data_IF_691391964582
#
_entry.id   IF_691391964582
#
_cell.length_a   1.000
_cell.length_b   1.000
_cell.length_c   1.000
_cell.angle_alpha   90.00
_cell.angle_beta   90.00
_cell.angle_gamma   90.00
#
_symmetry.space_group_name_H-M   'P 1'
#
loop_
_entity.id
_entity.type
_entity.pdbx_description
1 polymer ?
#
# COMPACT_ATOMS: atom_id res chain seq x y z
N UNK A 1 -24.51 -8.14 22.01
CA UNK A 1 -23.61 -7.16 22.30
C UNK A 1 -24.97 -6.09 21.35
N UNK A 2 -25.22 -4.91 21.88
CA UNK A 2 -26.01 -3.97 20.89
C UNK A 2 -24.59 -2.69 20.53
N UNK A 3 -25.40 -2.05 19.75
CA UNK A 3 -24.56 -0.86 19.89
C UNK A 3 -25.84 0.65 19.21
N UNK A 4 -25.43 1.02 20.32
CA UNK A 4 -26.49 2.76 19.94
C UNK A 4 -25.70 3.89 19.39
N UNK A 5 -25.95 4.31 18.51
CA UNK A 5 -25.93 6.08 18.50
C UNK A 5 -27.03 6.83 17.62
N UNK A 6 -26.31 7.93 18.08
CA UNK A 6 -27.08 9.26 17.66
C UNK A 6 -26.67 9.34 16.12
N UNK A 7 -27.64 9.86 15.15
CA UNK A 7 -27.27 9.56 14.19
C UNK A 7 -26.56 11.84 13.82
N UNK A 8 -25.76 11.73 13.38
CA UNK A 8 -25.31 12.97 13.03
C UNK A 8 -25.99 13.65 12.00
N UNK A 9 -25.98 15.17 11.13
CA UNK A 9 -26.40 15.50 10.29
C UNK A 9 -26.30 14.79 8.83
N UNK A 10 -24.95 14.55 8.30
CA UNK A 10 -24.68 13.72 6.97
C UNK A 10 -25.44 12.41 7.38
N UNK A 11 -25.46 11.26 8.55
CA UNK A 11 -26.10 10.35 8.76
C UNK A 11 -27.59 10.26 8.33
N UNK A 12 -28.17 11.12 8.95
CA UNK A 12 -29.42 11.19 9.08
C UNK A 12 -29.87 11.71 7.52
N UNK A 13 -29.15 12.64 6.59
CA UNK A 13 -29.57 12.47 5.73
C UNK A 13 -29.47 11.54 4.18
N UNK A 14 -28.76 10.24 4.61
CA UNK A 14 -27.97 9.05 4.25
C UNK A 14 -29.56 8.35 4.37
N UNK A 15 -29.71 7.70 5.75
CA UNK A 15 -30.96 7.15 6.31
C UNK A 15 -32.41 7.91 5.66
N UNK A 16 -32.61 8.79 5.24
CA UNK A 16 -33.50 9.77 4.74
C UNK A 16 -33.63 9.53 3.16
N UNK A 17 -32.81 8.91 2.63
CA UNK A 17 -32.75 8.06 1.33
C UNK A 17 -32.99 6.88 1.31
N UNK A 18 -32.38 6.18 2.35
CA UNK A 18 -32.02 4.94 2.45
C UNK A 18 -33.17 3.74 3.02
N UNK A 19 -33.60 4.11 4.04
CA UNK A 19 -34.38 4.01 4.79
C UNK A 19 -35.94 4.00 4.79
N UNK A 20 -37.09 3.07 4.78
CA UNK A 20 -38.50 3.43 4.83
C UNK A 20 -38.48 4.57 5.88
N UNK A 21 -39.79 5.23 6.22
CA UNK A 21 -39.82 5.96 6.61
C UNK A 21 -40.40 5.73 8.28
N UNK A 22 -41.27 4.36 8.36
CA UNK A 22 -41.78 3.38 9.32
C UNK A 22 -40.67 2.64 10.42
N UNK A 23 -38.79 2.68 9.61
CA UNK A 23 -38.49 2.73 10.09
C UNK A 23 -37.02 3.52 11.31
N UNK A 24 -37.44 4.86 10.68
CA UNK A 24 -36.54 6.00 11.17
C UNK A 24 -37.29 6.13 12.40
N UNK A 25 -36.65 6.38 12.99
CA UNK A 25 -36.15 6.90 14.82
C UNK A 25 -36.27 8.55 14.54
N UNK A 26 -37.43 9.23 15.30
CA UNK A 26 -37.81 10.51 15.29
C UNK A 26 -37.04 11.21 15.86
N UNK A 27 -36.09 10.47 16.97
CA UNK A 27 -35.00 11.25 18.35
C UNK A 27 -33.65 10.81 17.02
N UNK A 28 -33.49 10.12 16.27
CA UNK A 28 -32.45 9.73 15.16
C UNK A 28 -31.49 8.86 15.74
N UNK A 29 -31.87 8.16 16.55
CA UNK A 29 -31.33 6.88 17.64
C UNK A 29 -31.29 5.67 17.74
N UNK A 30 -30.31 5.09 16.40
CA UNK A 30 -30.99 3.68 15.99
C UNK A 30 -29.62 2.90 16.81
N UNK A 31 -30.41 1.33 17.30
CA UNK A 31 -29.78 0.75 18.12
C UNK A 31 -29.60 -0.63 16.98
N UNK A 32 -28.39 -0.99 16.97
CA UNK A 32 -28.01 -2.56 16.17
C UNK A 32 -27.74 -3.13 16.84
N UNK A 33 -28.41 -4.92 16.74
CA UNK A 33 -27.51 -6.05 16.95
C UNK A 33 -27.85 -6.98 16.29
N UNK A 34 -26.08 -7.79 16.93
CA UNK A 34 -25.54 -8.59 16.08
C UNK A 34 -26.19 -9.94 16.14
N UNK A 35 -27.29 -10.29 17.37
CA UNK A 35 -27.54 -11.78 17.93
C UNK A 35 -29.46 -11.73 17.26
N UNK A 36 -29.32 -12.79 16.04
CA UNK A 36 -30.76 -12.89 15.46
C UNK A 36 -31.97 -13.39 16.87
N UNK A 37 -31.31 -14.11 17.40
CA UNK A 37 -32.40 -14.58 18.56
C UNK A 37 -33.10 -13.29 19.05
N UNK A 38 -32.23 -12.09 19.63
CA UNK A 38 -33.34 -10.98 20.00
C UNK A 38 -33.18 -10.21 19.03
N UNK A 39 -33.04 -9.99 17.68
CA UNK A 39 -33.38 -9.69 16.72
C UNK A 39 -34.82 -10.38 16.71
N UNK A 40 -35.29 -11.40 16.43
CA UNK A 40 -36.24 -12.25 16.19
C UNK A 40 -37.07 -12.02 17.14
N UNK A 41 -36.95 -11.76 18.80
CA UNK A 41 -37.50 -11.45 19.73
C UNK A 41 -38.20 -10.14 19.56
N UNK A 42 -37.31 -9.10 18.89
CA UNK A 42 -37.93 -7.29 18.90
C UNK A 42 -39.03 -7.70 17.56
N UNK A 43 -39.30 -8.56 16.55
CA UNK A 43 -39.40 -8.54 15.13
C UNK A 43 -41.02 -9.08 15.78
N UNK A 44 -41.49 -9.97 16.42
CA UNK A 44 -42.35 -10.63 17.38
C UNK A 44 -42.93 -9.57 17.87
N UNK A 45 -42.53 -8.94 19.35
CA UNK A 45 -42.96 -7.73 19.76
C UNK A 45 -43.70 -6.27 19.22
N UNK A 46 -42.55 -6.28 17.62
CA UNK A 46 -43.21 -5.40 17.09
C UNK A 46 -44.80 -5.77 16.16
N UNK A 47 -44.53 -7.42 15.70
CA UNK A 47 -46.42 -7.57 15.25
C UNK A 47 -47.13 -7.96 16.51
N UNK A 48 -46.48 -8.20 17.36
CA UNK A 48 -47.84 -8.03 18.68
C UNK A 48 -48.15 -6.78 19.16
N UNK A 49 -47.59 -5.55 18.96
CA UNK A 49 -47.84 -4.07 19.40
C UNK A 49 -49.36 -4.20 18.57
N UNK A 50 -50.60 -3.19 19.05
CA UNK A 50 -51.66 -3.32 18.74
C UNK A 50 -51.47 -2.98 17.31
N UNK A 51 -52.35 -3.27 16.34
CA UNK A 51 -52.21 -3.35 15.12
C UNK A 51 -53.01 -1.86 14.73
N UNK A 52 -53.05 -0.73 15.61
CA UNK A 52 -53.25 0.56 15.59
C UNK A 52 -52.15 1.54 16.05
N UNK A 53 -51.03 0.93 16.35
CA UNK A 53 -49.76 1.67 16.46
C UNK A 53 -49.06 0.95 15.60
N UNK A 54 -48.18 1.74 14.59
CA UNK A 54 -47.71 1.58 13.44
C UNK A 54 -46.03 0.75 14.00
N UNK A 55 -46.39 -0.26 14.41
CA UNK A 55 -44.68 -0.72 15.64
C UNK A 55 -43.82 -0.96 14.57
N UNK A 56 -42.77 -0.67 14.13
CA UNK A 56 -41.45 -1.02 13.79
C UNK A 56 -40.49 -1.76 15.13
N UNK A 57 -40.04 -2.74 14.61
CA UNK A 57 -38.90 -3.40 15.68
C UNK A 57 -38.17 -2.13 15.82
N UNK A 58 -37.73 -1.74 16.91
CA UNK A 58 -36.61 -0.78 18.13
C UNK A 58 -35.19 -1.09 17.61
N UNK A 59 -34.84 -2.58 17.24
CA UNK A 59 -34.16 -2.68 17.10
C UNK A 59 -33.46 -3.00 15.46
N UNK A 60 -32.31 -2.76 15.13
CA UNK A 60 -31.88 -2.77 14.02
C UNK A 60 -31.20 -4.00 13.62
N UNK A 61 -30.90 -5.05 12.45
CA UNK A 61 -29.92 -6.32 12.28
C UNK A 61 -28.48 -5.56 11.87
N UNK A 62 -27.76 -5.99 12.83
CA UNK A 62 -26.07 -5.41 12.71
C UNK A 62 -25.67 -6.49 11.62
N UNK A 63 -25.80 -6.28 10.11
CA UNK A 63 -25.19 -6.79 9.02
C UNK A 63 -24.10 -6.03 8.29
N UNK A 64 -22.88 -5.93 7.20
CA UNK A 64 -22.37 -5.60 7.13
C UNK A 64 -22.86 -4.44 5.85
N UNK A 65 -23.60 -4.72 5.71
CA UNK A 65 -24.70 -4.00 4.35
C UNK A 65 -25.69 -3.21 4.63
N UNK A 66 -25.56 -2.50 6.15
CA UNK A 66 -26.57 -1.90 7.14
C UNK A 66 -25.94 -0.23 6.20
N UNK A 67 -26.56 0.76 6.47
CA UNK A 67 -26.79 1.56 5.99
C UNK A 67 -25.55 2.53 6.18
N UNK A 68 -25.87 2.48 7.98
CA UNK A 68 -25.15 3.43 9.22
C UNK A 68 -23.96 2.37 9.07
N UNK A 69 -23.56 0.74 8.57
CA UNK A 69 -21.67 0.36 8.58
C UNK A 69 -22.01 0.89 7.10
N UNK A 70 -22.31 0.93 6.41
CA UNK A 70 -21.52 2.16 5.28
C UNK A 70 -20.67 3.25 5.49
N UNK A 71 -21.82 4.06 5.99
CA UNK A 71 -21.60 5.39 6.30
C UNK A 71 -20.57 5.35 7.67
N UNK A 72 -20.61 4.43 8.33
CA UNK A 72 -19.11 4.14 9.28
C UNK A 72 -17.64 3.99 8.17
N UNK A 73 -17.85 3.34 7.13
CA UNK A 73 -16.63 3.24 6.53
C UNK A 73 -16.38 4.28 6.00
N UNK A 74 -17.19 4.93 5.47
CA UNK A 74 -16.91 5.98 4.81
C UNK A 74 -16.58 7.16 5.73
N UNK A 75 -16.73 7.13 6.56
CA UNK A 75 -16.57 8.03 7.93
C UNK A 75 -14.74 7.92 8.01
N UNK A 76 -14.82 6.23 8.20
CA UNK A 76 -13.14 5.82 8.62
C UNK A 76 -12.64 6.55 7.50
N UNK A 77 -12.87 5.93 6.24
CA UNK A 77 -12.02 6.36 5.18
C UNK A 77 -11.38 8.04 4.79
N UNK A 78 -12.61 8.79 5.19
CA UNK A 78 -12.23 10.15 4.90
C UNK A 78 -11.70 10.88 6.11
N UNK A 79 -11.31 9.78 7.54
CA UNK A 79 -10.81 10.38 8.66
C UNK A 79 -9.49 11.25 8.73
N UNK A 80 -8.49 10.81 7.66
CA UNK A 80 -7.52 11.09 6.84
C UNK A 80 -7.32 12.05 5.99
N UNK A 81 -6.78 12.85 6.18
CA UNK A 81 -6.44 13.94 4.85
C UNK A 81 -5.41 13.50 3.80
N UNK A 82 -5.49 13.68 2.58
CA UNK A 82 -3.99 13.75 1.69
C UNK A 82 -2.76 13.84 2.74
N UNK A 83 -2.08 13.32 1.99
CA UNK A 83 -0.47 13.57 2.83
C UNK A 83 -0.34 13.38 4.33
N UNK A 84 -1.04 12.99 4.94
CA UNK A 84 -1.22 12.89 6.60
C UNK A 84 -0.56 11.55 6.39
N UNK A 85 0.18 11.20 7.50
CA UNK A 85 0.29 9.79 8.08
C UNK A 85 -0.64 10.19 9.74
N UNK A 86 -1.76 9.13 9.91
CA UNK A 86 -2.21 8.70 11.30
C UNK A 86 -1.00 8.48 12.41
N UNK A 87 -1.79 8.96 13.59
CA UNK A 87 -1.04 8.90 14.93
C UNK A 87 -1.78 7.74 15.91
N UNK A 88 -0.68 6.91 15.90
CA UNK A 88 -1.36 5.38 17.05
C UNK A 88 -0.84 6.07 18.41
N UNK A 89 -1.78 5.87 19.20
CA UNK A 89 -1.96 6.14 20.36
C UNK A 89 -1.70 4.38 20.99
N UNK A 90 -0.37 3.72 21.44
CA UNK A 90 0.23 2.62 22.29
C UNK A 90 0.80 2.63 23.47
N UNK A 91 -0.38 2.43 24.16
CA UNK A 91 -0.07 2.46 25.63
C UNK A 91 1.52 1.27 26.05
N UNK A 92 1.53 0.40 25.05
CA UNK A 92 2.90 -0.01 24.84
C UNK A 92 4.03 0.45 24.70
N UNK A 93 4.45 1.57 24.30
CA UNK A 93 5.64 2.24 24.25
C UNK A 93 6.13 2.44 25.08
N UNK A 94 7.24 2.86 25.05
CA UNK A 94 7.72 3.21 26.08
C UNK A 94 7.62 4.85 26.21
N UNK A 95 7.55 5.47 27.72
CA UNK A 95 7.37 6.94 28.00
C UNK A 95 8.56 7.87 27.25
N UNK A 96 7.81 8.88 26.30
CA UNK A 96 8.82 9.53 25.23
C UNK A 96 9.34 9.19 24.52
N UNK A 97 8.74 7.53 23.56
CA UNK A 97 9.28 6.89 22.80
C UNK A 97 8.24 7.46 21.62
N UNK A 98 8.99 7.83 20.77
CA UNK A 98 8.28 8.23 19.42
C UNK A 98 8.47 7.28 17.96
N UNK A 99 7.76 6.61 17.28
CA UNK A 99 7.97 5.79 16.56
C UNK A 99 7.53 5.84 15.13
N UNK A 100 8.20 5.61 14.02
CA UNK A 100 7.49 6.66 12.85
C UNK A 100 7.48 5.47 11.89
N UNK A 101 6.18 4.32 11.49
CA UNK A 101 6.16 3.26 10.09
C UNK A 101 6.44 3.96 8.96
N UNK A 102 7.36 3.19 8.41
CA UNK A 102 8.06 3.97 6.81
C UNK A 102 8.18 2.74 6.24
N UNK A 103 7.67 3.20 5.00
CA UNK A 103 8.14 2.30 3.73
C UNK A 103 9.43 2.62 2.63
N UNK A 104 10.10 2.11 2.37
CA UNK A 104 10.96 3.08 1.57
C UNK A 104 10.93 1.95 0.12
N UNK A 105 10.84 2.62 -0.91
CA UNK A 105 10.96 1.53 -2.93
C UNK A 105 11.80 2.30 -2.97
N UNK A 106 13.00 1.68 -3.58
CA UNK A 106 13.80 2.08 -4.65
C UNK A 106 13.30 1.16 -6.19
N UNK A 107 12.94 2.35 -7.16
CA UNK A 107 12.58 1.59 -8.99
C UNK A 107 13.64 1.15 -9.63
N UNK A 108 13.50 1.02 -10.65
CA UNK A 108 14.52 0.59 -11.56
C UNK A 108 14.36 1.89 -12.96
N UNK A 109 15.13 2.18 -13.74
CA UNK A 109 14.76 3.53 -14.48
C UNK A 109 13.12 3.04 -15.42
N UNK A 110 12.72 2.14 -15.35
CA UNK A 110 11.25 2.40 -15.90
C UNK A 110 10.15 1.73 -14.61
N UNK A 111 10.84 2.98 -13.75
CA UNK A 111 9.50 3.09 -12.57
C UNK A 111 9.08 1.43 -11.47
N UNK A 112 10.06 0.24 -11.98
CA UNK A 112 9.50 -0.49 -11.36
C UNK A 112 10.11 -0.87 -10.22
N UNK A 113 8.83 -1.33 -9.24
CA UNK A 113 9.80 -1.48 -7.69
C UNK A 113 10.63 -2.40 -7.71
N UNK A 114 12.23 -2.49 -7.47
CA UNK A 114 13.05 -3.45 -6.99
C UNK A 114 13.53 -4.11 -5.71
N UNK A 115 13.63 -2.62 -4.55
CA UNK A 115 13.62 -2.47 -3.52
C UNK A 115 12.51 -2.12 -2.67
N UNK A 116 11.94 -2.69 -1.70
CA UNK A 116 11.07 -2.24 -1.08
C UNK A 116 11.60 -2.72 0.53
N UNK A 117 11.55 -2.15 1.53
CA UNK A 117 11.73 -2.16 2.82
C UNK A 117 10.90 -1.55 4.31
N UNK A 118 10.48 -2.34 4.91
CA UNK A 118 9.82 -1.73 5.97
C UNK A 118 10.41 -2.04 7.17
N UNK A 119 10.24 -0.45 7.79
CA UNK A 119 11.12 -0.06 8.85
C UNK A 119 10.32 0.58 9.75
N UNK A 120 10.79 0.27 11.21
CA UNK A 120 9.83 1.36 12.34
C UNK A 120 11.03 2.79 12.84
N UNK A 121 11.66 3.59 12.20
CA UNK A 121 12.30 4.57 13.18
C UNK A 121 11.89 4.74 14.21
N UNK A 122 12.37 4.50 15.73
CA UNK A 122 12.25 4.92 16.85
C UNK A 122 13.29 5.68 17.37
N UNK A 123 12.92 6.74 17.81
CA UNK A 123 13.37 7.61 18.79
C UNK A 123 13.09 7.75 20.39
N UNK A 124 14.36 7.45 20.84
CA UNK A 124 14.12 7.32 22.58
C UNK A 124 14.31 8.68 23.18
N UNK A 125 14.73 9.31 23.16
CA UNK A 125 14.59 10.87 23.39
C UNK A 125 16.28 10.94 23.13
N UNK A 126 16.94 10.07 22.56
CA UNK A 126 18.68 10.49 22.47
C UNK A 126 18.84 10.38 21.02
N UNK A 127 18.72 9.38 20.68
CA UNK A 127 19.12 8.46 19.50
C UNK A 127 17.83 7.76 18.86
N UNK A 128 17.82 7.69 17.01
CA UNK A 128 17.52 7.37 16.38
C UNK A 128 18.28 5.49 15.92
N UNK A 129 17.18 4.74 16.10
CA UNK A 129 17.10 3.39 15.44
C UNK A 129 16.63 3.07 14.82
N UNK A 130 16.58 1.97 13.51
CA UNK A 130 15.90 1.64 13.35
C UNK A 130 15.46 -0.23 13.68
N UNK A 131 13.94 -0.61 13.26
CA UNK A 131 13.75 -1.45 13.68
C UNK A 131 12.47 -2.45 12.75
N UNK A 132 13.16 -3.76 12.28
CA UNK A 132 12.14 -4.30 11.27
C UNK A 132 10.63 -4.17 11.36
N UNK A 133 9.74 -3.91 10.65
CA UNK A 133 8.36 -3.85 10.93
C UNK A 133 7.86 -4.76 11.88
N UNK A 134 7.83 -5.93 11.34
CA UNK A 134 7.37 -6.97 12.44
C UNK A 134 8.01 -7.17 13.67
N UNK A 135 8.96 -7.04 14.51
CA UNK A 135 9.63 -7.16 15.48
C UNK A 135 8.95 -5.97 16.23
N UNK A 136 8.77 -4.54 15.72
CA UNK A 136 8.43 -3.41 16.11
C UNK A 136 7.21 -3.85 16.67
N UNK A 137 6.27 -4.24 15.52
CA UNK A 137 4.69 -4.43 15.44
C UNK A 137 4.26 -5.44 17.11
N UNK A 138 5.47 -6.54 16.91
CA UNK A 138 5.71 -7.77 17.76
C UNK A 138 5.70 -6.96 19.57
N UNK A 139 6.43 -5.94 19.60
CA UNK A 139 6.89 -5.22 20.46
C UNK A 139 5.86 -4.56 21.30
N UNK A 140 4.99 -3.76 20.61
CA UNK A 140 3.69 -3.01 20.62
C UNK A 140 2.67 -3.16 20.40
N UNK A 141 2.75 -5.07 20.58
CA UNK A 141 1.41 -5.51 20.60
C UNK A 141 0.48 -4.94 19.36
N UNK A 142 1.06 -3.99 18.52
CA UNK A 142 0.10 -3.50 17.43
C UNK A 142 -0.71 -4.50 16.59
N UNK A 143 -2.04 -4.70 17.15
CA UNK A 143 -2.78 -5.89 16.30
C UNK A 143 -4.40 -5.57 16.07
N UNK A 144 -5.16 -5.68 14.99
CA UNK A 144 -6.10 -5.39 14.81
C UNK A 144 -7.21 -5.74 16.51
N UNK A 145 -8.09 -4.40 16.64
CA UNK A 145 -9.24 -4.76 17.70
C UNK A 145 -8.52 -4.87 19.09
N UNK A 146 -7.02 -4.38 18.94
CA UNK A 146 -6.65 -4.10 20.94
C UNK A 146 -6.92 -2.67 20.97
N UNK A 147 -6.59 -1.77 19.65
CA UNK A 147 -6.47 -0.14 20.09
C UNK A 147 -7.95 0.31 19.54
N UNK A 148 -8.60 0.87 20.69
CA UNK A 148 -9.73 1.63 20.31
C UNK A 148 -9.18 2.88 19.80
N UNK A 149 -9.89 3.74 18.97
CA UNK A 149 -9.45 5.13 18.44
C UNK A 149 -10.61 5.93 19.48
N UNK A 150 -10.06 6.61 20.32
CA UNK A 150 -10.53 7.30 21.57
C UNK A 150 -10.86 8.26 20.96
N UNK A 151 -10.99 8.98 19.70
CA UNK A 151 -11.38 10.25 19.30
C UNK A 151 -10.74 11.19 20.15
N UNK A 152 -9.59 10.99 20.60
CA UNK A 152 -9.11 12.33 21.48
C UNK A 152 -8.24 12.75 20.88
N UNK A 153 -8.20 14.52 20.83
CA UNK A 153 -6.95 15.02 19.98
C UNK A 153 -5.36 14.57 20.77
N UNK A 154 -4.88 14.18 19.99
CA UNK A 154 -3.19 14.32 20.14
C UNK A 154 -2.40 15.29 20.39
N UNK A 155 -1.77 15.78 21.00
CA UNK A 155 -0.21 16.78 20.30
C UNK A 155 0.50 16.01 19.69
N UNK A 156 0.38 16.49 18.59
CA UNK A 156 1.30 16.07 17.39
C UNK A 156 2.64 16.85 17.09
N UNK A 157 2.55 17.98 17.88
CA UNK A 157 3.94 18.81 17.37
C UNK A 157 5.44 18.56 17.54
N UNK A 158 5.61 17.50 18.96
CA UNK A 158 6.69 17.01 18.73
C UNK A 158 7.20 15.83 17.66
N UNK A 159 6.12 14.66 17.20
CA UNK A 159 5.98 14.44 16.33
C UNK A 159 6.48 14.67 14.77
N UNK A 160 5.92 16.21 14.45
CA UNK A 160 5.83 16.44 13.61
C UNK A 160 7.67 17.20 13.52
N UNK A 161 7.66 17.38 14.46
CA UNK A 161 9.13 18.33 14.58
C UNK A 161 10.45 17.20 13.83
N UNK A 162 10.17 16.09 15.32
CA UNK A 162 11.13 14.96 15.12
C UNK A 162 11.02 13.97 13.82
N UNK A 163 9.85 14.20 12.73
CA UNK A 163 9.87 13.52 11.85
C UNK A 163 11.01 13.48 10.42
N UNK A 164 11.59 14.56 9.87
CA UNK A 164 12.76 14.63 9.34
C UNK A 164 14.12 13.87 10.21
N UNK A 165 13.96 13.69 11.12
CA UNK A 165 15.20 12.94 11.55
C UNK A 165 14.72 11.25 11.18
N UNK A 166 13.30 10.83 11.60
CA UNK A 166 12.79 9.18 11.20
C UNK A 166 13.29 9.22 9.73
N UNK A 167 12.62 10.09 8.68
CA UNK A 167 13.03 9.95 7.36
C UNK A 167 14.82 10.15 6.83
N UNK A 168 15.43 10.93 7.65
CA UNK A 168 16.93 10.83 7.52
C UNK A 168 17.70 9.40 7.64
N UNK A 169 17.25 8.94 8.70
CA UNK A 169 17.75 7.51 8.59
C UNK A 169 17.34 6.38 8.58
N UNK A 170 15.75 6.35 8.05
CA UNK A 170 15.39 5.50 6.77
C UNK A 170 16.09 5.94 5.43
N UNK A 171 16.49 6.99 5.31
CA UNK A 171 17.14 7.67 3.57
C UNK A 171 18.44 6.71 3.79
N UNK A 172 19.33 7.59 5.11
CA UNK A 172 20.45 6.44 5.46
C UNK A 172 20.55 4.91 4.85
N UNK A 173 19.64 3.85 5.51
CA UNK A 173 19.32 2.91 5.63
C UNK A 173 19.17 2.49 3.80
N UNK A 174 18.08 3.14 3.27
CA UNK A 174 17.81 2.90 1.66
C UNK A 174 19.39 2.89 1.03
N UNK A 175 19.61 4.09 1.04
CA UNK A 175 21.12 3.92 0.27
C UNK A 175 21.97 2.79 0.71
N UNK A 176 22.31 2.58 1.89
CA UNK A 176 23.19 1.49 1.88
C UNK A 176 22.89 -0.02 1.42
N UNK A 177 21.43 -0.29 1.36
CA UNK A 177 20.43 -1.23 0.57
C UNK A 177 20.60 -1.36 -1.10
N UNK A 178 20.34 0.07 -1.09
CA UNK A 178 20.78 0.36 -2.82
C UNK A 178 22.03 0.30 -3.16
N UNK A 179 23.07 0.19 -2.73
CA UNK A 179 24.38 0.24 -2.59
C UNK A 179 24.70 -1.45 -2.50
N UNK A 180 24.39 -1.93 -1.91
CA UNK A 180 24.58 -3.80 -2.12
C UNK A 180 24.01 -3.79 -3.51
N UNK A 181 23.15 -3.52 -3.37
CA UNK A 181 21.82 -4.19 -4.75
C UNK A 181 22.00 -3.76 -5.65
N UNK A 182 22.47 -2.36 -5.80
CA UNK A 182 23.40 -2.18 -6.83
C UNK A 182 24.81 -2.92 -7.16
N UNK A 183 25.54 -3.31 -6.73
CA UNK A 183 26.80 -3.87 -6.93
C UNK A 183 26.72 -5.55 -7.24
N UNK A 184 25.38 -6.21 -6.69
CA UNK A 184 24.64 -7.10 -7.50
C UNK A 184 24.31 -7.29 -8.37
N UNK A 185 23.53 -6.48 -8.34
CA UNK A 185 23.11 -6.13 -10.00
C UNK A 185 23.61 -5.73 -11.29
N UNK A 186 25.32 -5.25 -10.89
CA UNK A 186 25.75 -4.87 -12.11
C UNK A 186 26.50 -5.83 -12.02
N UNK A 187 26.92 -6.71 -11.57
CA UNK A 187 28.02 -8.01 -11.65
C UNK A 187 26.58 -8.91 -12.78
N UNK A 188 25.47 -9.09 -12.57
CA UNK A 188 24.58 -9.80 -13.37
C UNK A 188 24.24 -9.23 -14.63
N UNK A 189 24.10 -7.68 -14.81
CA UNK A 189 24.54 -7.07 -16.01
C UNK A 189 25.09 -6.79 -16.72
N UNK A 190 26.24 -7.14 -16.42
CA UNK A 190 27.63 -7.43 -17.06
C UNK A 190 27.67 -9.28 -17.79
N UNK A 191 27.37 -9.60 -16.86
CA UNK A 191 27.00 -11.35 -17.60
C UNK A 191 26.24 -11.52 -18.25
N UNK A 192 24.95 -11.12 -17.97
CA UNK A 192 24.11 -10.68 -19.08
C UNK A 192 24.41 -9.94 -20.60
N UNK A 193 24.85 -8.62 -20.64
CA UNK A 193 25.70 -8.19 -21.73
C UNK A 193 26.38 -9.11 -22.73
N UNK A 194 27.28 -9.46 -21.99
CA UNK A 194 28.79 -10.64 -22.34
C UNK A 194 27.11 -11.66 -23.20
N UNK A 195 26.80 -12.70 -22.63
CA UNK A 195 25.86 -13.23 -23.05
C UNK A 195 25.10 -12.84 -24.68
N UNK A 196 25.06 -11.71 -24.34
CA UNK A 196 24.15 -11.06 -25.58
C UNK A 196 24.86 -10.64 -26.55
N UNK A 197 26.58 -10.23 -26.17
CA UNK A 197 27.27 -10.20 -27.06
C UNK A 197 27.66 -11.76 -28.12
N UNK A 198 27.80 -12.35 -26.90
CA UNK A 198 28.02 -13.88 -28.15
C UNK A 198 26.90 -14.21 -28.85
N UNK A 199 25.78 -14.11 -28.07
CA UNK A 199 24.28 -14.61 -29.13
C UNK A 199 24.41 -13.46 -30.31
N UNK A 200 24.95 -12.58 -30.70
CA UNK A 200 24.56 -11.46 -31.59
C UNK A 200 26.02 -11.95 -32.88
N UNK A 201 26.68 -12.41 -31.96
CA UNK A 201 28.44 -13.13 -32.77
C UNK A 201 27.89 -13.74 -33.50
N UNK A 202 27.29 -15.58 -32.56
CA UNK A 202 26.56 -16.27 -33.31
C UNK A 202 25.97 -16.31 -34.31
N UNK A 203 24.75 -15.28 -34.31
CA UNK A 203 24.00 -14.98 -35.36
C UNK A 203 24.65 -14.60 -36.45
N UNK A 204 25.25 -13.57 -36.11
CA UNK A 204 26.96 -12.81 -37.69
C UNK A 204 27.01 -13.97 -38.36
N UNK A 205 28.09 -15.33 -37.56
CA UNK A 205 28.49 -16.17 -38.47
C UNK A 205 27.74 -17.32 -38.60
N UNK A 206 26.22 -17.40 -38.37
CA UNK A 206 25.44 -18.30 -39.00
C UNK A 206 24.75 -17.56 -40.63
N UNK A 207 24.52 -15.97 -39.94
CA UNK A 207 23.91 -15.27 -41.40
C UNK A 207 25.12 -15.19 -42.21
N UNK A 208 26.39 -15.38 -42.06
CA UNK A 208 27.61 -15.44 -43.28
C UNK A 208 27.29 -16.91 -43.75
N UNK A 209 27.67 -17.77 -42.70
CA UNK A 209 27.22 -19.47 -43.07
C UNK A 209 26.30 -19.84 -44.56
N UNK A 210 25.06 -18.90 -43.93
CA UNK A 210 23.29 -19.30 -45.17
C UNK A 210 24.14 -18.35 -46.34
N UNK A 211 24.67 -16.78 -46.09
CA UNK A 211 25.16 -16.16 -47.10
C UNK A 211 26.14 -17.21 -48.49
N UNK A 212 26.71 -17.82 -48.06
CA UNK A 212 27.73 -18.64 -48.17
C UNK A 212 27.23 -20.01 -49.03
N UNK A 213 26.48 -21.03 -48.69
CA UNK A 213 25.71 -21.50 -49.20
C UNK A 213 24.99 -20.87 -50.19
N UNK A 214 24.22 -19.64 -50.36
CA UNK A 214 22.98 -19.27 -51.01
C UNK A 214 24.07 -19.29 -52.73
N UNK A 215 23.22 -19.79 -54.17
CA UNK A 215 23.77 -19.66 -55.25
C UNK A 215 23.42 -18.25 -55.67
N UNK A 216 23.00 -17.35 -55.16
CA UNK A 216 22.44 -16.33 -55.76
C UNK A 216 23.61 -14.91 -56.08
N UNK A 217 23.63 -14.32 -57.09
CA UNK A 217 24.69 -13.26 -57.48
C UNK A 217 25.40 -12.32 -56.22
N UNK A 218 26.50 -11.84 -56.05
CA UNK A 218 26.90 -11.40 -54.89
C UNK A 218 26.78 -9.87 -54.79
N UNK A 219 25.94 -9.48 -55.74
CA UNK A 219 25.34 -7.91 -55.63
C UNK A 219 24.10 -7.63 -54.43
N UNK A 220 23.59 -9.21 -54.39
CA UNK A 220 22.31 -9.65 -53.97
C UNK A 220 22.69 -10.01 -52.48
N UNK A 221 23.90 -10.44 -52.60
CA UNK A 221 24.14 -10.75 -50.66
C UNK A 221 24.77 -9.82 -49.94
N UNK A 222 25.92 -9.20 -50.89
CA UNK A 222 26.14 -8.26 -50.30
C UNK A 222 24.79 -6.72 -49.85
N UNK A 223 23.89 -6.68 -50.32
CA UNK A 223 22.74 -5.90 -50.29
C UNK A 223 21.71 -6.72 -48.80
N UNK A 224 21.98 -7.78 -49.23
CA UNK A 224 20.67 -8.33 -47.72
C UNK A 224 22.01 -9.01 -46.53
N UNK A 225 23.41 -9.16 -47.34
CA UNK A 225 24.04 -8.53 -45.74
C UNK A 225 24.06 -7.61 -44.73
N UNK A 226 23.97 -6.67 -45.75
CA UNK A 226 24.58 -5.36 -44.93
C UNK A 226 22.27 -5.16 -44.35
N UNK A 227 21.30 -5.23 -44.85
CA UNK A 227 20.31 -5.34 -44.74
C UNK A 227 19.78 -6.08 -43.02
N UNK A 228 20.30 -7.56 -43.15
CA UNK A 228 20.30 -8.21 -42.18
C UNK A 228 21.09 -8.03 -40.65
N UNK A 229 22.36 -7.76 -40.59
CA UNK A 229 23.16 -7.33 -39.76
C UNK A 229 23.12 -6.14 -39.39
N UNK A 230 22.47 -4.89 -39.95
CA UNK A 230 21.98 -4.00 -39.54
C UNK A 230 20.43 -4.07 -38.58
N UNK A 231 20.08 -5.38 -39.28
CA UNK A 231 18.78 -5.55 -38.10
C UNK A 231 18.94 -6.09 -37.08
N UNK A 232 19.94 -6.76 -37.23
CA UNK A 232 20.37 -7.78 -36.24
C UNK A 232 20.73 -6.79 -34.91
N UNK A 233 21.77 -5.74 -35.82
CA UNK A 233 22.70 -5.02 -34.11
C UNK A 233 21.36 -4.18 -33.53
N UNK A 234 20.31 -3.94 -34.47
CA UNK A 234 19.31 -2.88 -34.05
C UNK A 234 19.03 -3.53 -32.87
N UNK A 235 18.45 -5.10 -32.98
CA UNK A 235 17.57 -5.39 -31.98
C UNK A 235 18.05 -6.23 -31.35
N UNK A 236 19.58 -6.16 -31.23
CA UNK A 236 20.31 -6.35 -29.86
C UNK A 236 20.62 -5.03 -29.05
N UNK A 237 20.71 -4.28 -29.58
CA UNK A 237 21.17 -2.75 -29.15
C UNK A 237 19.31 -1.95 -28.16
N UNK A 238 18.81 -2.44 -28.84
CA UNK A 238 17.00 -2.28 -28.33
C UNK A 238 17.19 -2.98 -27.11
N UNK A 239 17.64 -4.61 -27.32
CA UNK A 239 17.71 -5.57 -25.99
C UNK A 239 18.27 -4.78 -24.75
N UNK A 240 20.07 -4.42 -25.56
CA UNK A 240 20.73 -4.16 -24.08
C UNK A 240 20.13 -3.02 -23.47
N UNK A 241 20.09 -1.52 -24.13
CA UNK A 241 19.29 -0.91 -23.64
C UNK A 241 18.32 -1.28 -22.27
N UNK A 242 17.07 -2.02 -23.53
CA UNK A 242 16.11 -2.56 -22.37
C UNK A 242 16.67 -3.37 -21.08
N UNK A 243 17.42 -3.74 -20.73
CA UNK A 243 18.36 -4.59 -19.87
C UNK A 243 18.52 -3.84 -18.67
N UNK A 244 19.42 -3.12 -19.42
CA UNK A 244 20.18 -1.91 -19.05
C UNK A 244 19.21 -1.19 -17.99
N UNK A 245 18.18 -0.61 -18.70
CA UNK A 245 17.09 0.22 -18.16
C UNK A 245 16.41 -0.65 -17.05
N UNK A 246 16.24 -2.01 -17.43
CA UNK A 246 15.39 -2.68 -16.10
C UNK A 246 16.10 -3.28 -14.84
N UNK A 247 17.88 -3.23 -15.40
CA UNK A 247 19.04 -3.66 -14.37
C UNK A 247 19.31 -2.26 -13.12
N UNK A 248 19.13 -1.31 -13.61
CA UNK A 248 19.64 -0.15 -12.83
C UNK A 248 18.73 0.43 -12.19
N UNK A 249 18.89 0.52 -10.93
CA UNK A 249 18.42 1.21 -9.90
C UNK A 249 18.72 2.93 -10.00
N UNK A 250 17.53 3.68 -9.64
CA UNK A 250 17.44 5.07 -9.12
C UNK A 250 17.99 5.38 -8.22
N UNK A 251 18.75 5.76 -8.14
CA UNK A 251 19.71 6.44 -6.73
C UNK A 251 18.80 7.20 -5.56
N UNK A 252 17.57 7.86 -5.92
CA UNK A 252 16.89 9.02 -4.91
C UNK A 252 15.78 7.21 -4.63
N UNK A 253 15.92 6.69 -2.85
CA UNK A 253 14.85 6.28 -2.50
C UNK A 253 13.34 7.08 -2.27
N UNK A 254 12.51 6.55 -2.95
CA UNK A 254 11.08 7.30 -2.06
C UNK A 254 10.86 6.71 -0.78
N UNK A 255 10.62 7.57 0.47
CA UNK A 255 10.08 7.05 1.47
C UNK A 255 8.80 7.76 1.70
N UNK A 256 8.11 6.51 2.40
CA UNK A 256 6.36 6.96 2.76
C UNK A 256 6.46 6.99 4.25
N UNK A 257 5.87 8.01 4.66
CA UNK A 257 5.66 7.66 6.04
C UNK A 257 3.89 6.91 6.10
N UNK A 258 4.04 5.67 7.04
CA UNK A 258 2.48 5.04 7.10
C UNK A 258 2.05 5.59 8.43
N UNK A 259 2.22 5.36 9.11
CA UNK A 259 1.52 6.20 10.37
C UNK A 259 2.93 6.57 11.69
N UNK A 260 2.74 7.26 12.66
CA UNK A 260 3.57 7.53 13.46
C UNK A 260 3.03 6.34 15.13
N UNK A 261 3.63 6.42 16.14
CA UNK A 261 3.25 5.62 17.05
C UNK A 261 3.81 6.53 18.79
N UNK A 262 3.20 6.64 19.66
CA UNK A 262 3.47 7.33 20.84
C UNK A 262 2.69 6.41 21.51
N UNK A 263 2.93 6.84 22.88
CA UNK A 263 2.22 6.39 23.99
C UNK A 263 0.45 6.83 24.03
#
# INVERSE_FOLDING_TARGET
QTITLNAPRDLQERLRVTLPLEVRDEHHRYTLCAHKSRMAQAIEQARQAKANEESWPSLHYLWPQHPIMDWLSDRVLTAFGRHRAPVIQCPQLIDGEQAYLLMGLIPNRKGQPLLIEWQVAVFDGCAWSLQAFPDFVARARLKAGTLANRNQGIDTTGLQANLPGAVAVMQRHMLTRQHRFAADMTARLSGTLADLQRLQSRQIEQLEARLAANQQAEQFKKTRREQRTQRIRKVFDEYRQWVQDTMTTEPQPFIQVLAAAMQ
#
